data_IF_834779706310
#
_entry.id   IF_834779706310
#
_cell.length_a   1.000
_cell.length_b   1.000
_cell.length_c   1.000
_cell.angle_alpha   90.00
_cell.angle_beta   90.00
_cell.angle_gamma   90.00
#
_symmetry.space_group_name_H-M   'P 1'
#
loop_
_entity.id
_entity.type
_entity.pdbx_description
1 polymer ?
#
# COMPACT_ATOMS: atom_id res chain seq x y z
N UNK A 1 -6.70 -54.24 -28.87
CA UNK A 1 -6.75 -53.50 -30.41
C UNK A 1 -8.31 -53.24 -30.50
N UNK A 2 -8.52 -51.78 -30.48
CA UNK A 2 -9.61 -50.93 -30.85
C UNK A 2 -9.40 -49.83 -30.51
N UNK A 3 -9.90 -48.51 -31.51
CA UNK A 3 -9.14 -47.15 -31.50
C UNK A 3 -10.17 -46.41 -30.97
N UNK A 4 -9.60 -45.41 -30.43
CA UNK A 4 -10.51 -44.13 -30.68
C UNK A 4 -9.64 -42.77 -31.18
N UNK A 5 -9.79 -42.11 -31.90
CA UNK A 5 -8.95 -41.48 -32.77
C UNK A 5 -10.11 -39.99 -32.31
N UNK A 6 -9.21 -38.64 -31.91
CA UNK A 6 -9.93 -37.57 -31.77
C UNK A 6 -9.24 -36.26 -32.03
N UNK A 7 -9.16 -35.62 -33.39
CA UNK A 7 -8.58 -34.28 -33.62
C UNK A 7 -8.20 -33.35 -33.08
N UNK A 8 -7.46 -32.59 -33.33
CA UNK A 8 -8.03 -31.13 -34.03
C UNK A 8 -6.58 -30.41 -34.74
N UNK A 9 -7.20 -29.82 -35.88
CA UNK A 9 -6.39 -28.89 -36.76
C UNK A 9 -4.98 -28.17 -36.07
N UNK A 10 -3.88 -27.93 -36.50
CA UNK A 10 -3.23 -27.74 -37.88
C UNK A 10 -3.51 -26.39 -38.11
N UNK A 11 -3.12 -25.17 -38.27
CA UNK A 11 -2.51 -23.45 -38.28
C UNK A 11 -2.82 -22.51 -37.43
N UNK A 12 -1.15 -21.62 -37.45
CA UNK A 12 -1.17 -20.67 -37.71
C UNK A 12 0.10 -20.39 -38.53
N UNK A 13 -0.04 -20.35 -39.52
CA UNK A 13 1.16 -19.88 -40.03
C UNK A 13 0.92 -18.20 -40.53
N UNK A 14 1.82 -17.22 -39.99
CA UNK A 14 2.13 -15.93 -40.43
C UNK A 14 3.60 -15.33 -39.74
N UNK A 15 4.31 -15.67 -40.63
CA UNK A 15 5.33 -15.08 -41.49
C UNK A 15 5.47 -13.64 -40.48
N UNK A 16 7.13 -13.63 -40.12
CA UNK A 16 7.75 -13.01 -40.28
C UNK A 16 7.91 -11.33 -40.77
N UNK A 17 7.96 -10.88 -39.52
CA UNK A 17 8.79 -9.09 -40.18
C UNK A 17 10.04 -9.16 -39.20
N UNK A 18 10.75 -8.85 -40.03
CA UNK A 18 12.65 -9.02 -39.19
C UNK A 18 12.87 -7.39 -39.61
N UNK A 19 13.20 -6.62 -38.72
CA UNK A 19 14.23 -5.70 -38.66
C UNK A 19 14.55 -5.74 -37.18
N UNK A 20 16.34 -5.68 -36.89
CA UNK A 20 17.33 -5.46 -35.82
C UNK A 20 16.62 -6.14 -34.31
N UNK A 21 17.81 -6.88 -33.98
CA UNK A 21 18.97 -6.75 -33.24
C UNK A 21 18.45 -6.19 -31.82
N UNK A 22 17.80 -6.96 -30.74
CA UNK A 22 18.39 -7.85 -29.46
C UNK A 22 17.36 -8.81 -28.92
N UNK A 23 17.83 -10.27 -29.30
CA UNK A 23 16.85 -11.10 -28.19
C UNK A 23 16.33 -10.49 -26.92
N UNK A 24 15.07 -10.22 -26.98
CA UNK A 24 14.62 -10.22 -25.26
C UNK A 24 14.02 -11.35 -25.23
N UNK A 25 15.10 -12.28 -24.08
CA UNK A 25 14.20 -13.02 -23.07
C UNK A 25 13.45 -12.52 -22.50
N UNK A 26 11.96 -12.94 -23.43
CA UNK A 26 10.73 -12.78 -22.29
C UNK A 26 10.81 -13.73 -21.30
N UNK A 27 10.94 -13.13 -20.05
CA UNK A 27 10.88 -13.82 -18.64
C UNK A 27 9.11 -14.22 -18.54
N UNK A 28 9.50 -15.94 -17.94
CA UNK A 28 8.31 -16.40 -18.17
C UNK A 28 7.50 -15.68 -17.40
N UNK A 29 5.77 -15.68 -17.20
CA UNK A 29 4.98 -14.75 -16.55
C UNK A 29 5.00 -15.36 -15.27
N UNK A 30 5.84 -14.37 -14.58
CA UNK A 30 5.30 -15.09 -12.58
C UNK A 30 4.16 -14.65 -12.54
N UNK A 31 3.52 -15.20 -11.79
CA UNK A 31 1.74 -15.00 -10.72
C UNK A 31 2.18 -13.90 -10.09
N UNK A 32 1.09 -12.92 -9.70
CA UNK A 32 0.77 -12.08 -9.09
C UNK A 32 1.78 -12.13 -7.93
N UNK A 33 1.28 -13.31 -7.03
CA UNK A 33 1.98 -13.51 -5.83
C UNK A 33 2.84 -13.26 -5.70
N UNK A 34 3.89 -13.88 -6.56
CA UNK A 34 5.36 -14.31 -6.79
C UNK A 34 6.29 -13.24 -6.77
N UNK A 35 5.63 -12.19 -7.94
CA UNK A 35 6.47 -11.02 -7.88
C UNK A 35 6.81 -10.31 -6.41
N UNK A 36 5.15 -9.85 -6.01
CA UNK A 36 5.57 -9.23 -4.64
C UNK A 36 6.25 -9.93 -3.83
N UNK A 37 6.47 -11.20 -3.74
CA UNK A 37 7.29 -11.92 -2.67
C UNK A 37 8.63 -11.79 -2.88
N UNK A 38 9.21 -11.69 -4.33
CA UNK A 38 10.43 -11.66 -4.61
C UNK A 38 10.77 -9.73 -4.46
N UNK A 39 10.25 -9.21 -4.46
CA UNK A 39 10.62 -7.65 -4.38
C UNK A 39 9.93 -7.30 -3.33
N UNK A 40 9.40 -7.02 -2.82
CA UNK A 40 9.42 -6.88 -1.18
C UNK A 40 10.39 -6.78 -0.57
N UNK A 41 11.52 -7.77 -0.30
CA UNK A 41 12.28 -8.10 0.52
C UNK A 41 13.94 -7.23 0.07
N UNK A 42 13.74 -6.75 -1.56
CA UNK A 42 14.39 -5.98 -2.14
C UNK A 42 14.22 -4.33 -1.53
N UNK A 43 12.93 -4.35 -1.80
CA UNK A 43 12.55 -2.88 -1.15
C UNK A 43 12.49 -2.30 0.02
N UNK A 44 12.54 -3.57 0.86
CA UNK A 44 12.78 -3.68 2.14
C UNK A 44 14.26 -3.48 2.97
N UNK A 45 14.82 -3.81 1.91
CA UNK A 45 16.79 -3.45 1.89
C UNK A 45 17.09 -1.84 1.64
N UNK A 46 16.45 -1.69 0.55
CA UNK A 46 16.45 -0.30 0.17
C UNK A 46 15.91 1.05 1.40
N UNK A 47 14.83 0.61 1.39
CA UNK A 47 14.02 1.24 2.38
C UNK A 47 15.13 1.50 4.01
N UNK A 48 15.92 0.73 4.71
CA UNK A 48 16.43 0.26 5.29
C UNK A 48 17.61 1.08 5.62
N UNK A 49 18.21 0.90 4.36
CA UNK A 49 19.20 1.59 3.83
C UNK A 49 19.20 3.57 3.55
N UNK A 50 18.08 3.44 2.67
CA UNK A 50 17.49 4.84 2.67
C UNK A 50 16.73 5.74 4.24
N UNK A 51 16.90 5.01 5.42
CA UNK A 51 16.22 5.59 6.36
C UNK A 51 14.54 5.67 6.47
N UNK A 52 14.15 4.99 5.37
CA UNK A 52 12.97 4.61 5.16
C UNK A 52 11.93 3.91 5.41
N UNK A 53 10.71 3.52 5.81
CA UNK A 53 9.64 2.39 6.17
C UNK A 53 9.24 1.86 5.00
N UNK A 54 9.30 0.49 4.72
CA UNK A 54 8.23 0.06 3.83
C UNK A 54 7.24 0.04 4.16
N UNK A 55 5.99 -0.06 3.43
CA UNK A 55 5.08 -0.13 4.59
C UNK A 55 3.45 -1.06 3.94
N UNK A 56 3.74 -0.99 2.76
CA UNK A 56 3.57 -2.08 1.32
C UNK A 56 3.71 -2.34 -0.01
N UNK A 57 4.08 -3.31 -0.62
CA UNK A 57 4.14 -3.41 -1.87
C UNK A 57 2.98 -4.36 -2.78
N UNK A 58 2.32 -3.08 -3.36
CA UNK A 58 1.73 -4.06 -4.42
C UNK A 58 1.31 -4.36 -6.04
N UNK A 59 1.08 -5.02 -6.49
CA UNK A 59 1.10 -5.31 -8.24
C UNK A 59 -0.35 -5.52 -8.17
N UNK A 60 -0.79 -4.48 -8.95
CA UNK A 60 -2.49 -4.20 -9.86
C UNK A 60 -2.20 -4.86 -10.44
N UNK A 61 -3.14 -4.92 -11.46
CA UNK A 61 -3.36 -5.06 -12.99
C UNK A 61 -4.61 -4.03 -13.47
N UNK A 62 -3.88 -3.11 -14.46
CA UNK A 62 -5.12 -1.97 -15.13
C UNK A 62 -5.48 -2.24 -15.88
N UNK A 63 -6.11 -1.62 -16.77
CA UNK A 63 -6.64 -1.93 -18.21
C UNK A 63 -5.31 -1.23 -19.06
N UNK A 64 -4.59 -0.74 -18.86
CA UNK A 64 -3.53 0.22 -19.14
C UNK A 64 -2.24 -1.14 -18.95
N UNK A 65 -1.99 -1.77 -18.20
CA UNK A 65 -0.51 -2.53 -18.16
C UNK A 65 -0.83 -2.61 -16.49
N UNK A 66 0.36 -3.73 -15.86
CA UNK A 66 0.61 -3.78 -14.50
C UNK A 66 0.79 -2.80 -14.11
N UNK A 67 0.59 -2.59 -12.88
CA UNK A 67 1.05 -1.14 -11.65
C UNK A 67 1.97 -1.51 -10.87
N UNK A 68 3.22 -1.87 -10.33
CA UNK A 68 3.79 -1.82 -9.24
C UNK A 68 4.04 -0.80 -8.26
N UNK A 69 2.78 -0.98 -7.35
CA UNK A 69 2.60 0.43 -5.89
C UNK A 69 3.72 -0.18 -4.67
N UNK A 70 3.81 1.09 -4.34
CA UNK A 70 5.73 0.97 -3.34
C UNK A 70 5.22 2.13 -2.80
N UNK A 71 4.64 1.88 -0.92
CA UNK A 71 4.86 2.78 -0.51
C UNK A 71 5.79 2.53 0.83
N UNK A 72 5.99 3.35 1.35
CA UNK A 72 7.45 3.97 1.51
C UNK A 72 6.87 4.92 2.96
N UNK A 73 7.30 4.94 3.72
CA UNK A 73 7.11 6.21 4.89
C UNK A 73 7.84 6.59 5.89
N UNK A 74 7.90 7.55 6.67
CA UNK A 74 9.24 7.88 7.81
C UNK A 74 8.30 8.97 9.03
N UNK A 75 8.93 8.49 10.19
CA UNK A 75 8.22 9.54 10.97
C UNK A 75 8.20 10.96 10.88
N UNK A 76 9.44 11.64 10.27
CA UNK A 76 9.07 13.13 9.83
C UNK A 76 8.32 13.58 8.72
N UNK A 77 7.49 12.69 8.12
CA UNK A 77 6.92 12.86 6.71
C UNK A 77 7.90 12.42 5.39
N UNK A 78 7.17 12.02 4.27
CA UNK A 78 8.28 12.05 3.41
C UNK A 78 7.92 13.67 2.24
N UNK A 79 8.86 13.81 1.88
CA UNK A 79 8.20 14.78 0.98
C UNK A 79 8.77 14.09 -0.56
N UNK A 80 8.66 14.97 -1.61
CA UNK A 80 8.39 14.56 -2.93
C UNK A 80 9.79 13.92 -3.56
N UNK A 81 11.13 14.47 -3.17
CA UNK A 81 12.11 14.53 -3.73
C UNK A 81 12.76 13.27 -2.59
N UNK A 82 12.13 12.59 -2.08
CA UNK A 82 12.58 11.44 -1.05
C UNK A 82 11.90 10.02 -1.67
N UNK A 83 10.63 10.53 -2.29
CA UNK A 83 9.86 9.32 -3.21
C UNK A 83 10.71 9.50 -4.46
N UNK A 84 11.31 10.28 -5.24
CA UNK A 84 12.20 10.43 -6.48
C UNK A 84 13.16 9.34 -5.83
N UNK A 85 13.96 9.92 -4.38
CA UNK A 85 15.42 9.40 -4.74
C UNK A 85 14.84 7.89 -4.27
N UNK A 86 13.51 7.52 -3.75
CA UNK A 86 13.61 6.35 -4.02
C UNK A 86 13.41 5.41 -5.08
N UNK A 87 12.65 5.73 -5.51
CA UNK A 87 12.27 5.32 -7.25
C UNK A 87 13.44 5.40 -8.20
N UNK A 88 14.52 6.37 -7.72
CA UNK A 88 15.75 6.35 -8.85
C UNK A 88 16.14 4.95 -8.44
N UNK A 89 16.47 4.88 -7.01
CA UNK A 89 17.43 3.73 -6.50
C UNK A 89 16.99 2.06 -5.96
N UNK A 90 15.53 2.15 -6.47
CA UNK A 90 14.68 0.47 -7.08
C UNK A 90 14.64 0.19 -8.23
N UNK A 91 14.42 1.49 -8.99
CA UNK A 91 14.23 1.10 -10.62
C UNK A 91 14.85 0.00 -10.85
N UNK A 92 16.84 -0.03 -10.84
CA UNK A 92 17.42 -0.97 -11.61
C UNK A 92 17.22 -2.67 -10.72
N UNK A 93 16.96 -2.50 -9.53
CA UNK A 93 17.17 -3.28 -8.56
C UNK A 93 15.50 -4.56 -9.27
N UNK A 94 14.92 -3.83 -9.94
CA UNK A 94 13.39 -4.83 -9.98
C UNK A 94 13.36 -4.40 -11.80
N UNK A 95 14.09 -3.54 -12.46
CA UNK A 95 13.66 -3.50 -13.65
C UNK A 95 13.71 -4.82 -14.43
N UNK A 96 14.14 -5.86 -14.05
CA UNK A 96 14.27 -7.29 -14.64
C UNK A 96 12.86 -7.71 -14.12
N UNK A 97 12.01 -7.03 -13.99
CA UNK A 97 10.66 -7.96 -13.33
C UNK A 97 9.76 -7.58 -14.50
N UNK A 98 8.49 -8.44 -14.41
CA UNK A 98 7.24 -8.13 -15.22
C UNK A 98 6.53 -7.03 -14.61
N UNK A 99 6.47 -6.17 -15.06
CA UNK A 99 5.69 -4.71 -13.99
C UNK A 99 5.78 -3.61 -15.74
N UNK A 100 4.81 -2.95 -15.83
CA UNK A 100 4.80 -1.94 -16.40
C UNK A 100 5.14 -0.31 -16.01
N UNK A 101 4.56 -0.30 -14.73
CA UNK A 101 4.47 0.88 -14.19
C UNK A 101 5.03 1.07 -13.06
N UNK A 102 5.32 2.15 -12.02
CA UNK A 102 6.61 1.95 -11.44
C UNK A 102 5.70 3.04 -10.57
N UNK A 103 5.09 2.77 -9.19
CA UNK A 103 4.31 3.81 -8.55
C UNK A 103 5.27 4.13 -7.01
N UNK A 104 5.59 5.40 -6.66
CA UNK A 104 6.22 5.18 -5.53
C UNK A 104 5.44 6.60 -4.53
N UNK A 105 5.05 6.04 -3.47
CA UNK A 105 4.09 6.96 -3.00
C UNK A 105 4.11 6.51 -1.76
N UNK A 106 3.81 8.14 -0.60
CA UNK A 106 3.49 7.87 0.38
C UNK A 106 1.81 6.93 1.07
N UNK A 107 1.94 6.42 2.32
CA UNK A 107 0.93 5.98 2.44
C UNK A 107 -0.02 7.18 3.01
N UNK A 108 -1.18 7.48 1.99
CA UNK A 108 -1.93 9.04 3.08
C UNK A 108 -2.20 8.69 4.15
N UNK A 109 -2.33 9.71 4.76
CA UNK A 109 -2.77 9.42 6.28
C UNK A 109 -4.35 8.90 6.39
N UNK A 110 -5.27 9.10 5.22
CA UNK A 110 -6.66 8.48 5.66
C UNK A 110 -6.70 7.26 5.77
N UNK A 111 -5.55 6.54 5.33
CA UNK A 111 -5.65 4.73 5.54
C UNK A 111 -6.35 4.22 6.80
N UNK A 112 -7.01 3.63 6.68
CA UNK A 112 -7.90 2.45 7.89
C UNK A 112 -6.42 2.14 8.37
N UNK A 113 -6.36 2.21 9.80
CA UNK A 113 -5.60 1.31 10.65
C UNK A 113 -5.28 0.12 10.88
N UNK A 114 -4.85 -0.76 10.17
CA UNK A 114 -5.15 -2.34 10.49
C UNK A 114 -4.06 -3.47 11.23
N UNK A 115 -2.79 -2.30 10.45
CA UNK A 115 -1.34 -3.26 11.18
C UNK A 115 -1.50 -3.08 12.94
N UNK A 116 -0.77 -3.18 13.61
CA UNK A 116 -0.77 -2.95 15.05
C UNK A 116 0.47 -1.74 14.87
N UNK A 117 1.09 -1.84 14.14
CA UNK A 117 2.38 -0.73 14.15
C UNK A 117 1.29 0.38 13.54
N UNK A 118 0.50 0.75 12.67
CA UNK A 118 -0.20 1.66 12.41
C UNK A 118 -0.57 2.39 13.34
N UNK A 119 -1.59 1.45 14.46
CA UNK A 119 -1.83 2.25 15.72
C UNK A 119 -0.37 2.73 16.74
N UNK A 120 0.48 1.96 16.79
CA UNK A 120 1.63 2.43 17.41
C UNK A 120 1.79 4.11 16.73
N UNK A 121 1.61 4.47 15.69
CA UNK A 121 2.04 5.75 15.50
C UNK A 121 0.81 6.63 15.17
N UNK A 122 -0.53 6.13 15.47
CA UNK A 122 -1.72 6.71 15.75
C UNK A 122 -1.84 7.36 17.21
N UNK A 123 -0.94 6.50 18.07
CA UNK A 123 -0.58 7.23 19.55
C UNK A 123 -1.01 8.73 19.42
N UNK A 124 -1.75 9.45 20.34
CA UNK A 124 -1.81 10.86 20.36
C UNK A 124 -2.56 11.63 18.94
N UNK A 125 -3.06 10.85 18.40
CA UNK A 125 -3.58 11.63 17.22
C UNK A 125 -5.34 10.96 17.68
N UNK A 126 -6.08 11.78 16.98
CA UNK A 126 -7.29 11.80 16.92
C UNK A 126 -7.78 10.72 15.83
N UNK A 127 -8.94 9.98 16.20
CA UNK A 127 -8.98 8.61 15.21
C UNK A 127 -10.96 8.67 15.17
N UNK A 128 -10.98 8.32 14.21
CA UNK A 128 -12.52 7.88 13.91
C UNK A 128 -12.66 6.24 13.68
N UNK A 129 -13.08 6.14 15.45
CA UNK A 129 -13.16 4.05 15.37
C UNK A 129 -14.91 3.77 14.46
N UNK A 130 -15.08 3.34 13.19
CA UNK A 130 -16.90 2.65 13.63
C UNK A 130 -16.78 1.38 13.69
N UNK A 131 -17.76 1.13 14.83
CA UNK A 131 -18.28 0.04 14.85
C UNK A 131 -19.06 -1.09 14.66
N UNK A 132 -19.35 -2.38 14.40
CA UNK A 132 -19.85 -3.44 13.64
C UNK A 132 -21.40 -3.41 14.49
N UNK A 133 -21.42 -3.15 16.01
CA UNK A 133 -22.07 -2.98 16.94
C UNK A 133 -22.42 -1.71 17.72
N UNK A 134 -23.38 -0.89 17.70
CA UNK A 134 -23.79 0.18 18.73
C UNK A 134 -23.33 0.00 20.07
N UNK A 135 -22.09 0.43 20.39
CA UNK A 135 -21.50 0.99 21.34
C UNK A 135 -22.02 2.51 22.61
N UNK A 136 -23.05 2.19 23.90
CA UNK A 136 -23.48 3.20 23.97
C UNK A 136 -24.76 3.83 23.23
N UNK A 137 -25.03 3.32 21.84
CA UNK A 137 -25.81 3.88 21.37
C UNK A 137 -25.41 4.77 20.12
N UNK A 138 -24.11 4.55 20.30
CA UNK A 138 -23.21 5.26 18.76
C UNK A 138 -22.46 4.22 18.09
N UNK A 139 -22.36 4.22 16.59
CA UNK A 139 -22.13 3.24 15.49
C UNK A 139 -20.66 3.78 15.43
N UNK A 140 -20.36 5.32 15.42
CA UNK A 140 -19.30 6.09 15.28
C UNK A 140 -18.14 6.52 16.66
N UNK A 141 -17.35 6.21 16.68
CA UNK A 141 -16.69 7.09 17.78
C UNK A 141 -15.73 7.87 17.57
N UNK A 142 -15.66 9.47 17.97
CA UNK A 142 -13.99 9.98 17.24
C UNK A 142 -13.85 10.00 18.25
N UNK A 143 -11.96 10.62 18.66
CA UNK A 143 -11.36 10.80 19.92
C UNK A 143 -9.64 10.44 19.60
N UNK A 144 -9.19 10.91 20.55
CA UNK A 144 -7.76 10.60 20.49
C UNK A 144 -7.49 9.12 20.84
N UNK A 145 -6.57 8.40 20.14
CA UNK A 145 -6.12 7.18 20.28
C UNK A 145 -5.09 7.45 21.68
N UNK A 146 -5.25 6.82 22.80
CA UNK A 146 -4.31 7.60 23.65
C UNK A 146 -3.56 6.13 23.83
N UNK A 147 -3.77 4.65 24.26
CA UNK A 147 -3.15 3.23 24.15
C UNK A 147 -4.08 2.39 23.54
N UNK A 148 -3.18 1.24 23.16
CA UNK A 148 -3.54 -0.02 22.18
C UNK A 148 -3.45 -1.30 22.71
N UNK A 149 -3.81 -1.97 22.86
CA UNK A 149 -3.51 -3.28 23.13
C UNK A 149 -3.84 -4.52 22.17
N UNK A 150 -3.23 -5.58 22.16
CA UNK A 150 -3.91 -6.89 21.25
C UNK A 150 -5.31 -7.20 21.14
N UNK A 151 -5.70 -7.36 22.21
CA UNK A 151 -7.35 -7.16 22.72
C UNK A 151 -8.07 -5.75 22.48
N UNK A 152 -7.75 -4.27 22.78
CA UNK A 152 -8.85 -3.32 22.98
C UNK A 152 -7.68 -2.45 22.62
N UNK A 153 -8.22 -1.40 22.44
CA UNK A 153 -7.73 0.03 22.14
C UNK A 153 -8.63 1.24 22.81
N UNK A 154 -7.92 2.14 23.42
CA UNK A 154 -8.40 3.29 24.52
C UNK A 154 -8.61 4.49 23.57
N UNK A 155 -9.53 4.86 23.41
CA UNK A 155 -9.88 6.76 22.60
C UNK A 155 -10.42 7.21 23.85
N UNK A 156 -9.76 8.56 23.74
CA UNK A 156 -10.35 9.86 24.53
C UNK A 156 -11.26 11.01 24.23
N UNK A 157 -12.30 10.14 24.23
CA UNK A 157 -13.22 11.49 23.85
C UNK A 157 -13.85 12.30 24.27
N UNK A 158 -13.06 14.08 24.40
CA UNK A 158 -13.30 14.92 25.43
C UNK A 158 -12.62 14.79 26.40
N UNK A 159 -13.25 14.26 28.03
CA UNK A 159 -13.03 14.11 29.25
C UNK A 159 -12.81 12.81 29.73
N UNK A 160 -13.61 12.13 28.78
CA UNK A 160 -14.19 10.26 29.08
C UNK A 160 -13.09 9.76 28.15
N UNK A 161 -12.74 8.55 29.06
CA UNK A 161 -11.99 7.76 27.99
C UNK A 161 -12.24 5.96 28.20
N UNK A 162 -12.48 6.20 26.94
CA UNK A 162 -13.83 4.90 26.40
C UNK A 162 -13.02 3.66 25.72
N UNK A 163 -13.00 2.44 26.13
CA UNK A 163 -12.21 0.83 26.21
C UNK A 163 -13.13 0.13 24.92
N UNK A 164 -12.42 0.61 23.49
CA UNK A 164 -12.83 -0.37 22.59
C UNK A 164 -12.50 -1.67 22.12
N UNK A 165 -13.13 -2.74 22.60
CA UNK A 165 -12.20 -4.15 21.65
C UNK A 165 -11.92 -4.15 20.65
N UNK A 166 -10.89 -4.16 19.92
CA UNK A 166 -10.30 -4.33 18.29
C UNK A 166 -11.30 -5.06 17.42
N UNK A 167 -12.36 -6.31 17.78
CA UNK A 167 -13.16 -7.22 17.75
C UNK A 167 -14.25 -6.76 16.90
N UNK A 168 -14.83 -5.82 17.83
CA UNK A 168 -15.53 -4.63 17.36
C UNK A 168 -16.21 -3.79 16.73
N UNK A 169 -14.65 -3.11 16.51
CA UNK A 169 -14.02 -2.28 15.27
C UNK A 169 -14.03 -2.68 14.00
N UNK A 170 -14.32 -1.99 12.96
CA UNK A 170 -15.10 -2.62 11.93
C UNK A 170 -13.90 -1.39 11.29
N UNK A 171 -13.77 -0.23 10.76
CA UNK A 171 -12.87 0.46 10.50
C UNK A 171 -12.41 1.33 11.61
N UNK A 172 -10.89 1.88 11.52
CA UNK A 172 -10.25 2.87 11.99
C UNK A 172 -9.58 3.77 11.51
N UNK A 173 -9.85 5.08 11.43
CA UNK A 173 -8.98 5.96 10.25
C UNK A 173 -8.71 7.47 11.25
N UNK A 174 -7.52 7.31 11.17
CA UNK A 174 -7.04 8.64 11.82
C UNK A 174 -7.47 9.93 11.34
N UNK A 175 -8.11 10.60 11.53
CA UNK A 175 -8.94 12.32 11.49
C UNK A 175 -7.32 13.23 11.23
N UNK A 176 -7.08 13.93 10.18
CA UNK A 176 -6.22 14.73 9.91
C UNK A 176 -6.86 16.04 9.98
N UNK A 177 -7.03 16.95 10.93
CA UNK A 177 -7.70 18.48 11.09
C UNK A 177 -6.45 19.00 10.55
N UNK A 178 -6.84 19.14 9.31
CA UNK A 178 -5.78 20.32 8.70
C UNK A 178 -6.80 21.88 8.63
N UNK A 179 -6.73 21.89 10.33
CA UNK A 179 -7.63 23.46 10.68
C UNK A 179 -6.08 24.11 11.28
N UNK A 180 -5.43 24.92 10.97
CA UNK A 180 -4.46 25.18 10.95
C UNK A 180 -3.85 26.22 9.19
N UNK A 181 -4.65 26.23 8.47
CA UNK A 181 -3.90 27.46 7.52
C UNK A 181 -5.42 28.86 7.92
N UNK A 182 -4.70 29.49 8.93
CA UNK A 182 -5.11 31.18 9.35
C UNK A 182 -4.54 31.35 7.99
N UNK A 183 -5.11 31.96 7.16
CA UNK A 183 -5.13 32.92 6.33
C UNK A 183 -4.18 33.76 6.61
N UNK A 184 -2.92 34.10 6.33
CA UNK A 184 -2.08 34.99 6.74
C UNK A 184 -2.78 36.00 6.00
N UNK A 185 -3.34 37.08 6.07
CA UNK A 185 -4.00 38.06 6.12
C UNK A 185 -3.01 39.09 4.46
N UNK A 186 -2.86 39.17 3.36
CA UNK A 186 -2.24 39.68 2.77
C UNK A 186 -2.52 41.14 2.75
N UNK A 187 -2.29 41.69 3.65
CA UNK A 187 -2.05 43.29 3.62
C UNK A 187 -0.81 43.28 3.78
N UNK A 188 -0.51 43.94 2.78
CA UNK A 188 0.70 44.83 2.47
C UNK A 188 1.96 44.38 1.69
#
# INVERSE_FOLDING_TARGET
MTASFRRQRLMCATLFCCKNGNKWKGGAPVAKAELTQVVTPKCQKLADQLNFELVDVCLDKESAGKYLRIYIDRPEGISLDDCERYHRAIQPQIEAYDYDFLEVSSPGVDRPLKKDRDFERAIGSEVEVKLFKAMDGQKIITGILTDFDAADMVITVGETEVRIPRKAAAIVRPVVDMEGVETVDLSE
#
